data_IF_850951211450
#
_entry.id   IF_850951211450
#
_cell.length_a   1.000
_cell.length_b   1.000
_cell.length_c   1.000
_cell.angle_alpha   90.00
_cell.angle_beta   90.00
_cell.angle_gamma   90.00
#
_symmetry.space_group_name_H-M   'P 1'
#
loop_
_entity.id
_entity.type
_entity.pdbx_description
1 polymer ?
#
# COMPACT_ATOMS: atom_id res chain seq x y z
N UNK A 1 -24.79 -9.01 21.79
CA UNK A 1 -23.74 -8.46 21.39
C UNK A 1 -23.44 -7.52 21.22
N UNK A 2 -23.47 -6.74 21.69
CA UNK A 2 -23.03 -5.20 21.73
C UNK A 2 -21.30 -4.97 21.32
N UNK A 3 -20.61 -5.03 19.95
CA UNK A 3 -19.33 -4.76 19.85
C UNK A 3 -19.12 -3.39 20.53
N UNK A 4 -18.18 -3.12 20.96
CA UNK A 4 -17.62 -1.97 21.38
C UNK A 4 -16.03 -1.54 20.92
N UNK A 5 -16.37 -0.57 19.72
CA UNK A 5 -15.16 -0.33 19.07
C UNK A 5 -14.02 -0.25 20.21
N UNK A 6 -14.06 0.80 20.63
CA UNK A 6 -13.27 0.87 21.87
C UNK A 6 -12.27 -0.17 22.59
N UNK A 7 -12.64 -1.39 22.25
CA UNK A 7 -11.71 -2.40 22.88
C UNK A 7 -10.68 -3.03 21.87
N UNK A 8 -10.76 -2.35 20.44
CA UNK A 8 -10.30 -2.83 19.33
C UNK A 8 -9.11 -1.45 18.73
N UNK A 9 -9.75 -0.44 19.78
CA UNK A 9 -8.85 0.63 19.11
C UNK A 9 -6.88 0.75 19.33
N UNK A 10 -6.24 -0.01 20.29
CA UNK A 10 -5.14 -0.16 20.32
C UNK A 10 -4.87 -1.07 19.50
N UNK A 11 -5.51 -1.99 19.15
CA UNK A 11 -4.93 -2.84 17.65
C UNK A 11 -4.92 -1.74 16.84
N UNK A 12 -5.93 -1.43 16.17
CA UNK A 12 -6.58 -0.58 14.95
C UNK A 12 -5.19 0.79 15.06
N UNK A 13 -5.30 1.37 15.82
CA UNK A 13 -4.18 2.26 15.63
C UNK A 13 -2.91 1.70 14.78
N UNK A 14 -2.42 1.00 15.57
CA UNK A 14 -1.01 0.86 15.28
C UNK A 14 -1.16 -0.39 13.51
N UNK A 15 -2.16 -0.90 13.48
CA UNK A 15 -2.65 -1.59 12.12
C UNK A 15 -2.74 -0.97 10.89
N UNK A 16 -3.04 0.96 11.26
CA UNK A 16 -3.48 2.17 10.06
C UNK A 16 -2.76 2.35 10.24
N UNK A 17 -1.48 3.21 11.21
CA UNK A 17 -0.49 3.39 10.85
C UNK A 17 0.82 2.63 9.65
N UNK A 18 0.37 1.54 10.20
CA UNK A 18 1.63 0.32 9.33
C UNK A 18 0.67 0.45 8.04
N UNK A 19 -0.37 0.62 7.71
CA UNK A 19 -1.04 0.94 6.42
C UNK A 19 -0.74 2.12 5.62
N UNK A 20 -0.81 3.28 6.62
CA UNK A 20 -0.01 4.64 6.08
C UNK A 20 0.53 4.76 5.59
N UNK A 21 1.70 3.96 6.14
CA UNK A 21 3.43 4.59 5.65
C UNK A 21 3.55 3.23 4.91
N UNK A 22 2.87 2.05 4.76
CA UNK A 22 3.37 1.30 3.22
C UNK A 22 2.72 1.86 2.27
N UNK A 23 1.25 2.48 1.94
CA UNK A 23 0.65 3.25 0.84
C UNK A 23 1.49 4.36 0.90
N UNK A 24 1.88 4.77 1.36
CA UNK A 24 2.89 5.95 1.69
C UNK A 24 4.04 5.70 0.47
N UNK A 25 4.78 4.84 1.11
CA UNK A 25 5.95 4.11 0.49
C UNK A 25 5.63 3.77 -0.72
N UNK A 26 4.70 2.98 -1.20
CA UNK A 26 4.62 2.85 -2.19
C UNK A 26 4.86 3.62 -3.22
N UNK A 27 3.64 4.59 -2.90
CA UNK A 27 3.44 5.72 -3.73
C UNK A 27 5.26 7.01 -4.07
N UNK A 28 5.46 6.98 -3.30
CA UNK A 28 6.67 7.65 -3.30
C UNK A 28 7.53 6.52 -4.01
N UNK A 29 8.10 5.30 -3.90
CA UNK A 29 8.54 4.18 -4.69
C UNK A 29 8.00 4.44 -6.25
N UNK A 30 7.07 4.50 -6.54
CA UNK A 30 6.13 4.09 -7.50
C UNK A 30 6.97 6.05 -8.37
N UNK A 31 6.73 7.05 -7.59
CA UNK A 31 6.90 8.07 -8.58
C UNK A 31 8.52 8.64 -8.08
N UNK A 32 9.09 7.89 -7.39
CA UNK A 32 11.17 7.82 -7.84
C UNK A 32 11.18 6.79 -8.91
N UNK A 33 11.21 5.98 -8.63
CA UNK A 33 11.37 4.88 -10.20
C UNK A 33 10.80 5.32 -11.47
N UNK A 34 11.52 5.21 -12.34
CA UNK A 34 11.04 5.15 -13.64
C UNK A 34 10.80 4.05 -14.41
N UNK A 35 11.50 2.98 -14.00
CA UNK A 35 11.55 1.76 -14.47
C UNK A 35 10.51 1.02 -13.74
N UNK A 36 9.71 -0.55 -14.16
CA UNK A 36 8.57 -0.68 -13.79
C UNK A 36 8.88 -2.46 -14.48
N UNK A 37 9.13 -3.82 -13.82
CA UNK A 37 8.74 -4.92 -14.32
C UNK A 37 8.36 -5.32 -15.18
N UNK A 38 7.21 -4.60 -15.01
CA UNK A 38 5.85 -5.03 -15.69
C UNK A 38 4.40 -3.56 -15.93
N UNK A 39 4.09 -2.95 -16.95
CA UNK A 39 3.29 -2.09 -17.66
C UNK A 39 4.55 -0.67 -17.20
N UNK A 40 3.46 0.69 -16.31
CA UNK A 40 3.83 1.86 -16.36
C UNK A 40 3.63 2.80 -15.62
N UNK A 41 4.59 3.56 -14.79
CA UNK A 41 3.85 4.36 -13.56
C UNK A 41 2.53 4.14 -13.50
N UNK A 42 1.80 4.73 -14.70
CA UNK A 42 0.61 5.27 -14.56
C UNK A 42 -0.50 3.73 -13.87
N UNK A 43 -0.16 2.68 -14.40
CA UNK A 43 -0.86 1.55 -13.95
C UNK A 43 -0.81 1.00 -12.95
N UNK A 44 0.60 1.59 -12.26
CA UNK A 44 0.93 1.34 -10.97
C UNK A 44 0.32 1.67 -9.59
N UNK A 45 0.43 3.34 -10.03
CA UNK A 45 -0.26 4.32 -9.36
C UNK A 45 -1.58 4.22 -9.01
N UNK A 46 -2.41 3.29 -10.01
CA UNK A 46 -4.00 2.95 -10.25
C UNK A 46 -4.33 1.90 -9.24
N UNK A 47 -2.88 0.87 -9.30
CA UNK A 47 -3.18 0.19 -8.41
C UNK A 47 -2.99 -0.21 -7.29
N UNK A 48 -2.23 0.84 -6.64
CA UNK A 48 -1.87 1.29 -5.32
C UNK A 48 -2.84 1.91 -4.83
N UNK A 49 -3.78 2.70 -5.41
CA UNK A 49 -4.74 3.52 -5.43
C UNK A 49 -5.75 2.46 -5.26
N UNK A 50 -6.19 1.79 -6.11
CA UNK A 50 -7.51 1.19 -6.60
C UNK A 50 -7.26 -0.13 -4.95
N UNK A 51 -6.23 -1.13 -5.00
CA UNK A 51 -5.80 -1.73 -4.59
C UNK A 51 -6.20 -1.42 -2.96
N UNK A 52 -5.93 -0.28 -2.63
CA UNK A 52 -5.81 0.61 -1.49
C UNK A 52 -5.24 -0.03 -0.14
N UNK A 53 -4.69 0.20 1.01
CA UNK A 53 -4.97 -0.72 2.41
C UNK A 53 -3.26 -1.38 2.22
N UNK A 54 -3.47 -2.94 2.09
CA UNK A 54 -2.29 -3.62 2.04
C UNK A 54 -1.99 -4.42 0.58
N UNK A 55 -3.15 -4.64 -0.44
CA UNK A 55 -3.37 -5.36 -1.52
C UNK A 55 -2.94 -4.41 -2.53
N UNK A 56 -3.09 -3.28 -2.89
CA UNK A 56 -2.30 -2.10 -3.52
C UNK A 56 -1.27 -2.10 -3.49
N UNK A 57 -0.21 -1.99 -2.49
CA UNK A 57 0.97 -1.88 -2.21
C UNK A 57 1.80 -3.34 -2.39
N UNK A 58 1.47 -4.61 -1.93
CA UNK A 58 1.74 -5.58 -1.83
C UNK A 58 2.17 -6.09 -3.43
N UNK A 59 0.77 -5.68 -4.24
CA UNK A 59 0.67 -6.11 -5.08
C UNK A 59 2.18 -5.54 -5.90
N UNK A 60 2.02 -4.31 -6.01
CA UNK A 60 2.92 -3.31 -6.36
C UNK A 60 5.01 -4.07 -6.13
N UNK A 61 4.78 -4.36 -4.59
CA UNK A 61 6.34 -4.88 -4.58
C UNK A 61 6.95 -5.80 -5.12
N UNK A 62 5.64 -7.22 -5.20
CA UNK A 62 5.90 -8.17 -5.74
C UNK A 62 6.13 -8.00 -7.21
N UNK A 63 5.01 -7.71 -8.03
CA UNK A 63 5.09 -7.30 -9.58
C UNK A 63 5.50 -6.06 -10.16
N UNK A 64 5.41 -5.72 -9.43
CA UNK A 64 5.88 -3.98 -10.21
C UNK A 64 7.08 -3.19 -9.81
N UNK A 65 7.84 -3.53 -8.24
CA UNK A 65 8.79 -3.72 -8.44
C UNK A 65 10.49 -4.12 -9.11
N UNK A 66 11.18 -3.19 -9.60
CA UNK A 66 12.22 -3.61 -10.36
C UNK A 66 13.01 -4.31 -9.26
N UNK A 67 14.12 -5.47 -9.70
CA UNK A 67 14.85 -5.28 -8.41
C UNK A 67 15.96 -4.99 -9.18
N UNK A 68 16.22 -3.56 -7.83
CA UNK A 68 17.58 -2.98 -8.57
C UNK A 68 18.91 -3.89 -8.97
#
# INVERSE_FOLDING_TARGET
>A
MNVDIKEYLPLLIPLIIVQLLLLGYTIYHILKHDKYKRGNRAIWLVVAIIGMEFIGPIIYFIFGKEDD
#
